data_IF_376958682556
#
_entry.id   IF_376958682556
#
_cell.length_a   1.000
_cell.length_b   1.000
_cell.length_c   1.000
_cell.angle_alpha   90.00
_cell.angle_beta   90.00
_cell.angle_gamma   90.00
#
_symmetry.space_group_name_H-M   'P 1'
#
loop_
_entity.id
_entity.type
_entity.pdbx_description
1 polymer ?
#
# COMPACT_ATOMS: atom_id res chain seq x y z
N UNK A 1 15.09 11.52 26.46
CA UNK A 1 14.26 12.50 25.50
C UNK A 1 13.01 11.79 24.93
N UNK A 2 11.54 11.90 25.40
CA UNK A 2 10.00 11.20 24.68
C UNK A 2 10.26 11.51 23.11
N UNK A 3 10.04 10.88 22.39
CA UNK A 3 9.65 10.85 21.12
C UNK A 3 8.61 12.09 20.71
N UNK A 4 8.52 13.01 20.09
CA UNK A 4 8.08 13.83 19.95
C UNK A 4 6.29 13.10 19.71
N UNK A 5 5.12 13.92 20.01
CA UNK A 5 4.07 13.81 19.24
C UNK A 5 3.75 14.26 18.28
N UNK A 6 2.69 13.95 17.14
CA UNK A 6 2.04 14.06 16.34
C UNK A 6 1.79 15.66 16.54
N UNK A 7 2.30 16.69 15.86
CA UNK A 7 1.10 17.86 15.68
C UNK A 7 0.05 17.86 14.70
N UNK A 8 -1.30 17.49 15.30
CA UNK A 8 -2.44 17.00 14.30
C UNK A 8 -3.28 18.54 13.52
N UNK A 9 -2.54 19.76 14.01
CA UNK A 9 -2.93 21.18 13.70
C UNK A 9 -1.99 21.54 12.82
N UNK A 10 -1.13 21.28 12.58
CA UNK A 10 0.19 21.73 11.60
C UNK A 10 -0.03 20.54 10.37
N UNK A 11 -0.25 18.94 10.35
CA UNK A 11 -0.57 18.03 9.53
C UNK A 11 -1.53 18.66 8.77
N UNK A 12 -2.86 18.74 9.42
CA UNK A 12 -4.38 18.95 8.88
C UNK A 12 -4.15 20.27 7.93
N UNK A 13 -3.67 21.27 8.28
CA UNK A 13 -3.42 22.20 7.22
C UNK A 13 -2.50 22.07 5.76
N UNK A 14 -1.99 20.67 5.97
CA UNK A 14 -1.34 20.51 4.59
C UNK A 14 -2.20 19.92 3.73
N UNK A 15 -3.74 19.82 4.03
CA UNK A 15 -4.39 18.86 3.22
C UNK A 15 -5.76 19.48 2.92
N UNK A 16 -6.00 20.16 2.00
CA UNK A 16 -7.38 21.15 1.59
C UNK A 16 -8.02 20.45 1.42
N UNK A 17 -8.17 18.96 1.32
CA UNK A 17 -9.90 18.46 1.06
C UNK A 17 -10.36 18.26 2.56
N UNK A 18 -9.79 18.52 4.09
CA UNK A 18 -10.31 17.91 4.66
C UNK A 18 -10.99 18.98 5.23
N UNK A 19 -10.96 20.08 4.43
CA UNK A 19 -12.28 21.43 4.91
C UNK A 19 -13.43 21.30 4.46
N UNK A 20 -13.87 19.71 3.64
CA UNK A 20 -15.47 18.96 2.96
C UNK A 20 -15.94 19.20 4.37
N UNK A 21 -16.06 19.08 5.29
CA UNK A 21 -16.72 18.44 6.62
C UNK A 21 -17.19 17.26 6.63
N UNK A 22 -16.25 16.54 5.70
CA UNK A 22 -16.44 14.80 6.76
C UNK A 22 -15.77 14.26 7.46
N UNK A 23 -15.87 13.36 8.24
CA UNK A 23 -15.04 12.69 9.21
C UNK A 23 -14.79 11.72 7.91
N UNK A 24 -13.47 11.57 7.78
CA UNK A 24 -12.68 11.03 6.78
C UNK A 24 -11.88 9.76 7.11
N UNK A 25 -12.78 8.41 7.00
CA UNK A 25 -11.90 6.92 8.06
C UNK A 25 -12.28 5.90 6.87
N UNK A 26 -12.22 6.18 5.44
CA UNK A 26 -11.90 5.35 4.32
C UNK A 26 -10.66 5.50 3.89
N UNK A 27 -9.53 5.67 4.50
CA UNK A 27 -8.22 5.85 4.28
C UNK A 27 -7.56 5.05 3.65
N UNK A 28 -8.21 3.42 4.23
CA UNK A 28 -7.34 2.61 3.48
C UNK A 28 -7.69 2.08 2.24
N UNK A 29 -8.66 2.84 1.06
CA UNK A 29 -8.71 2.82 0.16
C UNK A 29 -8.59 3.78 -0.79
N UNK A 30 -7.81 4.83 0.06
CA UNK A 30 -7.25 6.17 -0.83
C UNK A 30 -6.63 7.16 0.55
N UNK A 31 -5.76 7.79 0.50
CA UNK A 31 -5.44 9.44 1.22
C UNK A 31 -5.13 10.31 0.65
N UNK A 32 -5.98 11.94 1.13
CA UNK A 32 -6.06 12.49 0.69
C UNK A 32 -4.59 13.16 0.41
N UNK A 33 -4.45 13.80 -0.68
CA UNK A 33 -3.49 14.90 -0.84
C UNK A 33 -2.79 15.95 -0.41
N UNK A 34 -1.69 16.39 -0.19
CA UNK A 34 -1.21 17.43 0.54
C UNK A 34 -1.06 18.40 -0.40
N UNK A 35 -1.32 19.62 -0.22
CA UNK A 35 -0.69 21.14 -0.70
C UNK A 35 0.47 21.08 -2.26
N UNK A 36 1.46 20.19 -1.10
CA UNK A 36 2.88 20.56 -1.71
C UNK A 36 2.89 19.54 -3.30
N UNK A 37 1.89 18.39 -2.99
CA UNK A 37 2.08 17.46 -4.10
C UNK A 37 0.78 18.27 -5.17
N UNK A 38 -0.06 18.95 -5.05
CA UNK A 38 -1.00 19.86 -5.93
C UNK A 38 0.05 20.69 -6.30
N UNK A 39 0.95 21.43 -5.80
CA UNK A 39 1.38 22.69 -6.10
C UNK A 39 2.73 22.22 -7.49
N UNK A 40 3.34 20.49 -6.82
CA UNK A 40 4.23 20.18 -7.94
C UNK A 40 3.42 20.04 -9.55
N UNK A 41 2.33 18.81 -9.36
CA UNK A 41 1.45 19.12 -10.61
C UNK A 41 1.33 20.44 -10.80
N UNK A 42 0.53 20.99 -10.64
CA UNK A 42 -0.05 22.25 -11.29
C UNK A 42 1.36 22.90 -11.88
N UNK A 43 2.36 23.42 -10.93
CA UNK A 43 3.34 23.50 -11.41
C UNK A 43 3.97 23.21 -12.79
N UNK A 44 4.21 22.20 -12.58
CA UNK A 44 4.76 21.04 -14.09
C UNK A 44 3.86 21.74 -15.21
N UNK A 45 2.27 21.69 -14.94
CA UNK A 45 1.20 21.67 -16.29
C UNK A 45 1.26 23.36 -16.61
N UNK A 46 1.27 23.92 -15.83
CA UNK A 46 1.75 25.51 -15.97
C UNK A 46 3.19 25.81 -16.82
N UNK A 47 4.49 25.79 -16.34
CA UNK A 47 5.82 26.01 -16.54
C UNK A 47 6.35 24.92 -17.80
N UNK A 48 6.12 23.60 -17.66
CA UNK A 48 6.49 22.94 -18.43
C UNK A 48 6.28 21.60 -19.23
N UNK A 49 5.16 21.75 -19.34
CA UNK A 49 3.96 20.02 -20.02
C UNK A 49 4.34 20.15 -21.51
N UNK A 50 5.45 19.79 -21.45
CA UNK A 50 5.89 19.80 -22.51
C UNK A 50 6.44 17.72 -23.05
N UNK A 51 7.30 17.31 -23.97
CA UNK A 51 7.94 16.28 -24.01
C UNK A 51 9.14 16.57 -23.70
N UNK A 52 9.43 15.62 -22.65
CA UNK A 52 10.98 15.72 -22.08
C UNK A 52 12.42 14.91 -22.77
N UNK A 53 12.33 14.42 -24.08
CA UNK A 53 13.46 13.96 -24.60
C UNK A 53 14.19 14.69 -25.40
N UNK A 54 14.42 16.18 -25.44
CA UNK A 54 14.52 16.96 -26.50
C UNK A 54 15.55 17.79 -25.66
N UNK A 55 16.44 18.31 -26.05
CA UNK A 55 17.84 19.55 -25.78
C UNK A 55 17.87 20.91 -25.71
N UNK A 56 16.62 21.60 -25.52
CA UNK A 56 16.21 22.99 -25.20
C UNK A 56 15.59 22.73 -23.98
N UNK A 57 16.02 23.68 -23.51
CA UNK A 57 15.81 24.57 -21.59
C UNK A 57 14.18 23.46 -21.01
N UNK A 58 13.16 23.86 -21.45
CA UNK A 58 11.69 23.60 -21.03
C UNK A 58 11.56 21.82 -20.98
N UNK A 59 12.02 21.70 -22.30
CA UNK A 59 12.04 19.92 -22.51
C UNK A 59 13.07 19.32 -21.41
N UNK A 60 14.61 20.06 -21.07
CA UNK A 60 15.25 19.34 -19.78
C UNK A 60 14.77 19.43 -18.76
N UNK A 61 13.95 20.68 -18.17
CA UNK A 61 13.77 20.77 -17.53
C UNK A 61 12.73 20.05 -16.66
N UNK A 62 11.65 19.45 -17.98
CA UNK A 62 10.80 18.33 -17.81
C UNK A 62 10.94 17.51 -17.48
N UNK A 63 12.36 16.86 -18.16
CA UNK A 63 12.78 15.56 -17.54
C UNK A 63 13.55 15.43 -16.69
N UNK A 64 14.31 16.61 -16.31
CA UNK A 64 14.61 16.82 -14.38
C UNK A 64 13.83 16.91 -13.63
N UNK A 65 12.02 17.32 -13.66
CA UNK A 65 11.25 17.13 -12.92
C UNK A 65 11.02 15.48 -12.34
N UNK A 66 10.64 15.05 -13.69
CA UNK A 66 10.25 13.37 -13.41
C UNK A 66 11.23 12.49 -12.90
N UNK A 67 12.68 13.12 -13.59
CA UNK A 67 13.52 12.23 -12.72
C UNK A 67 13.73 12.42 -11.39
N UNK A 68 13.34 13.62 -11.34
CA UNK A 68 13.49 13.98 -9.17
C UNK A 68 12.34 13.28 -8.74
N UNK A 69 11.21 13.22 -9.83
CA UNK A 69 10.58 12.22 -8.61
C UNK A 69 10.08 10.64 -8.29
N UNK A 70 11.27 10.53 -9.59
CA UNK A 70 11.05 8.57 -9.35
C UNK A 70 12.15 8.54 -8.76
N UNK A 71 13.46 9.36 -8.55
CA UNK A 71 14.59 9.13 -7.48
C UNK A 71 14.42 9.31 -6.16
N UNK A 72 13.51 10.50 -5.93
CA UNK A 72 12.74 10.51 -4.23
C UNK A 72 12.14 9.43 -3.73
N UNK A 73 10.91 8.44 -4.76
CA UNK A 73 10.76 7.58 -4.52
C UNK A 73 11.48 6.47 -4.24
N UNK A 74 12.26 6.34 -4.85
CA UNK A 74 13.29 5.24 -4.92
C UNK A 74 14.29 5.36 -3.24
N UNK A 75 14.73 6.74 -3.18
CA UNK A 75 15.55 6.96 -1.76
C UNK A 75 14.35 6.68 -0.60
N UNK A 76 13.25 6.88 -0.89
CA UNK A 76 12.53 6.60 0.07
C UNK A 76 11.93 5.04 0.91
N UNK A 77 12.12 4.22 0.01
CA UNK A 77 11.75 2.74 0.09
C UNK A 77 13.42 2.70 0.52
N UNK A 78 14.58 3.15 0.05
CA UNK A 78 15.86 2.96 0.30
C UNK A 78 16.49 1.66 -1.29
N UNK A 79 16.00 2.35 -2.38
CA UNK A 79 16.26 1.37 -3.33
C UNK A 79 16.82 2.24 -4.51
N UNK A 80 17.54 2.27 -5.34
CA UNK A 80 18.70 2.57 -6.49
C UNK A 80 17.38 3.04 -7.63
N UNK A 81 17.34 4.13 -8.05
CA UNK A 81 16.42 4.93 -9.23
C UNK A 81 16.20 4.09 -10.18
N UNK A 82 16.91 3.46 -10.97
CA UNK A 82 16.86 2.02 -12.00
C UNK A 82 16.43 0.70 -11.10
N UNK A 83 15.69 0.51 -10.01
CA UNK A 83 15.50 -0.54 -9.35
C UNK A 83 13.68 -0.27 -9.43
N UNK A 84 13.06 1.09 -10.05
CA UNK A 84 12.22 1.48 -9.71
C UNK A 84 11.45 1.73 -10.53
N UNK A 85 9.99 1.26 -11.25
CA UNK A 85 9.27 1.60 -11.85
C UNK A 85 7.95 2.46 -11.99
N UNK A 86 7.42 3.25 -12.17
CA UNK A 86 6.34 4.30 -11.97
C UNK A 86 5.20 4.34 -12.68
N UNK A 87 4.37 3.38 -12.66
CA UNK A 87 3.09 3.16 -13.76
C UNK A 87 2.01 3.76 -13.43
N UNK A 88 0.40 3.28 -14.13
CA UNK A 88 -0.44 3.90 -13.77
C UNK A 88 -1.52 3.37 -12.47
N UNK A 89 -1.18 2.40 -12.72
CA UNK A 89 -1.41 1.56 -11.32
C UNK A 89 -1.07 0.00 -10.55
N UNK A 90 -0.52 0.01 -9.22
CA UNK A 90 -0.30 -1.27 -8.81
C UNK A 90 -0.32 -2.68 -9.21
N UNK A 91 -1.70 -2.83 -9.64
CA UNK A 91 -2.05 -3.77 -10.45
C UNK A 91 -1.87 -3.68 -11.78
N UNK A 92 -1.23 -2.60 -12.70
CA UNK A 92 -0.84 -2.67 -13.95
C UNK A 92 0.34 -3.05 -13.61
N UNK A 93 1.02 -2.39 -13.58
CA UNK A 93 2.52 -2.44 -12.64
C UNK A 93 2.75 -4.32 -12.18
N UNK A 94 2.20 -4.94 -11.81
CA UNK A 94 2.10 -6.16 -11.24
C UNK A 94 2.07 -7.17 -12.56
N UNK A 95 0.63 -6.75 -13.30
CA UNK A 95 0.79 -8.02 -14.97
C UNK A 95 2.15 -7.41 -15.50
N UNK A 96 2.23 -6.08 -15.47
CA UNK A 96 3.51 -6.02 -16.72
C UNK A 96 4.49 -6.92 -16.01
N UNK A 97 4.71 -6.97 -14.70
CA UNK A 97 5.98 -7.31 -14.14
C UNK A 97 6.00 -9.11 -14.82
N UNK A 98 4.73 -9.60 -14.35
CA UNK A 98 4.04 -11.26 -14.22
C UNK A 98 4.61 -11.53 -16.11
N UNK A 99 4.24 -10.78 -17.24
CA UNK A 99 4.32 -10.70 -18.55
C UNK A 99 5.80 -10.80 -18.85
N UNK A 100 6.87 -10.03 -18.05
CA UNK A 100 7.81 -9.41 -18.11
C UNK A 100 9.17 -11.31 -17.82
N UNK A 101 8.65 -11.99 -16.87
CA UNK A 101 9.01 -13.09 -16.31
C UNK A 101 8.07 -14.24 -16.70
N UNK A 102 7.05 -14.32 -17.16
CA UNK A 102 6.49 -15.41 -17.89
C UNK A 102 7.44 -16.45 -17.85
N UNK A 103 8.44 -16.10 -19.14
CA UNK A 103 9.40 -17.09 -19.96
C UNK A 103 10.17 -18.06 -18.82
N UNK A 104 10.29 -17.27 -17.19
CA UNK A 104 10.92 -18.05 -16.39
C UNK A 104 10.67 -19.20 -15.72
N UNK A 105 8.79 -19.38 -16.18
CA UNK A 105 8.13 -20.57 -15.58
C UNK A 105 7.51 -21.33 -16.17
N UNK A 106 8.09 -22.90 -16.28
CA UNK A 106 7.80 -23.99 -17.15
C UNK A 106 6.77 -24.69 -16.49
N UNK A 107 5.79 -25.71 -17.49
CA UNK A 107 4.52 -26.68 -16.84
C UNK A 107 5.43 -27.24 -15.84
N UNK A 108 4.51 -27.47 -14.80
CA UNK A 108 4.97 -28.47 -13.27
C UNK A 108 5.55 -27.53 -12.17
N UNK A 109 6.19 -26.37 -12.41
CA UNK A 109 6.81 -25.22 -11.60
C UNK A 109 5.53 -25.09 -10.81
N UNK A 110 5.91 -24.37 -9.49
CA UNK A 110 4.91 -24.12 -8.46
C UNK A 110 4.86 -22.59 -8.27
N UNK A 111 3.82 -21.81 -8.23
CA UNK A 111 3.53 -20.36 -8.19
C UNK A 111 2.87 -20.66 -6.42
N UNK A 112 3.10 -19.76 -5.20
CA UNK A 112 2.49 -19.99 -3.82
C UNK A 112 1.77 -18.40 -3.80
N UNK A 113 0.30 -18.47 -3.94
CA UNK A 113 -0.82 -16.92 -3.68
C UNK A 113 -0.88 -16.85 -2.47
N UNK A 114 -1.55 -15.90 -1.64
CA UNK A 114 -2.27 -16.54 -0.47
C UNK A 114 -3.83 -15.97 -0.79
N UNK A 115 -5.07 -16.38 -0.13
CA UNK A 115 -6.44 -15.78 0.10
C UNK A 115 -6.55 -14.63 0.91
N UNK A 116 -5.60 -14.40 1.52
CA UNK A 116 -5.53 -12.82 1.95
C UNK A 116 -5.57 -11.74 1.38
N UNK A 117 -4.75 -11.70 0.15
CA UNK A 117 -4.46 -10.34 -0.63
C UNK A 117 -5.40 -9.94 -1.65
N UNK A 118 -5.42 -8.42 -2.12
CA UNK A 118 -5.97 -8.03 -3.02
C UNK A 118 -5.62 -8.42 -4.30
N UNK A 119 -6.92 -8.20 -4.72
CA UNK A 119 -6.68 -9.30 -6.21
C UNK A 119 -5.30 -8.71 -7.43
N UNK A 120 -5.22 -7.31 -7.24
CA UNK A 120 -3.88 -6.56 -7.67
C UNK A 120 -2.35 -7.34 -7.95
N UNK A 121 -2.44 -8.12 -6.00
CA UNK A 121 -1.38 -8.85 -6.36
C UNK A 121 -1.40 -10.39 -7.08
N UNK A 122 -2.41 -11.13 -6.77
CA UNK A 122 -2.40 -12.37 -7.11
C UNK A 122 -3.25 -12.81 -8.32
N UNK A 123 -3.77 -11.73 -9.07
CA UNK A 123 -4.67 -12.21 -10.19
C UNK A 123 -3.91 -12.14 -11.04
N UNK A 124 -2.73 -11.27 -11.38
CA UNK A 124 -2.05 -11.71 -12.68
C UNK A 124 -1.32 -13.45 -12.62
N UNK A 125 -0.48 -13.34 -11.43
CA UNK A 125 0.31 -14.72 -11.11
C UNK A 125 -0.85 -16.25 -11.48
N UNK A 126 -2.03 -15.79 -11.19
CA UNK A 126 -3.18 -16.96 -11.24
C UNK A 126 -3.23 -17.08 -12.84
N UNK A 127 -3.05 -16.59 -13.76
CA UNK A 127 -2.94 -16.82 -14.80
C UNK A 127 -1.68 -17.37 -15.88
N UNK A 128 -0.55 -17.83 -14.73
CA UNK A 128 0.29 -18.56 -14.92
C UNK A 128 -0.34 -19.81 -15.26
N UNK A 129 -1.30 -20.26 -14.99
CA UNK A 129 -2.05 -21.58 -14.72
C UNK A 129 -2.10 -21.61 -16.29
N UNK A 130 -2.37 -21.22 -16.78
CA UNK A 130 -2.97 -21.39 -17.94
C UNK A 130 -1.43 -21.79 -19.34
N UNK A 131 -0.34 -21.58 -18.63
CA UNK A 131 0.95 -22.01 -19.41
C UNK A 131 1.53 -23.45 -18.46
N UNK A 132 0.59 -24.04 -17.64
CA UNK A 132 0.51 -24.95 -16.99
C UNK A 132 1.29 -24.87 -15.55
N UNK A 133 1.70 -24.04 -15.17
CA UNK A 133 2.10 -23.54 -13.66
C UNK A 133 1.17 -23.62 -12.88
N UNK A 134 1.76 -24.50 -11.49
CA UNK A 134 0.31 -24.71 -10.42
C UNK A 134 0.74 -24.02 -9.62
N UNK A 135 -0.83 -23.22 -9.36
CA UNK A 135 -0.90 -22.21 -8.38
C UNK A 135 -0.78 -22.76 -7.10
N UNK A 136 -0.46 -22.56 -6.07
CA UNK A 136 -0.77 -23.09 -4.60
C UNK A 136 -1.37 -21.99 -4.05
N UNK A 137 -2.25 -22.63 -2.67
CA UNK A 137 -3.01 -21.31 -2.26
C UNK A 137 -2.59 -21.64 -0.61
N UNK A 138 -1.94 -20.51 -0.08
CA UNK A 138 -1.43 -20.06 1.64
C UNK A 138 -2.34 -19.84 1.71
N UNK A 139 -3.52 -20.65 2.49
CA UNK A 139 -4.94 -20.25 3.17
C UNK A 139 -4.75 -19.67 4.66
N UNK A 140 -5.81 -18.46 5.06
CA UNK A 140 -5.91 -17.93 5.95
C UNK A 140 -6.66 -18.75 7.07
N UNK A 141 -6.68 -19.04 8.00
CA UNK A 141 -7.33 -19.04 9.49
C UNK A 141 -8.70 -18.50 8.93
N UNK A 142 -9.71 -19.27 8.76
CA UNK A 142 -11.19 -18.27 8.93
C UNK A 142 -11.58 -17.68 9.67
N UNK A 143 -11.33 -18.15 11.10
CA UNK A 143 -11.81 -17.15 12.39
C UNK A 143 -10.81 -16.21 12.77
N UNK A 144 -9.41 -16.05 12.36
CA UNK A 144 -9.08 -14.88 12.95
C UNK A 144 -8.25 -14.08 11.41
N UNK A 145 -8.20 -14.65 10.40
CA UNK A 145 -8.19 -13.64 9.51
C UNK A 145 -6.42 -13.99 8.58
N UNK A 146 -5.61 -14.85 9.72
CA UNK A 146 -4.05 -14.85 9.62
C UNK A 146 -3.52 -15.92 9.24
N UNK A 147 -2.39 -15.76 8.18
CA UNK A 147 -1.89 -16.95 7.61
C UNK A 147 -0.87 -17.31 8.90
N UNK A 148 -0.94 -18.72 8.49
CA UNK A 148 0.05 -19.83 9.45
C UNK A 148 1.41 -19.73 8.70
N UNK A 149 2.56 -19.79 9.04
CA UNK A 149 3.65 -19.55 8.82
C UNK A 149 4.41 -21.83 8.63
N UNK A 150 3.74 -22.01 9.52
CA UNK A 150 3.71 -23.69 9.10
C UNK A 150 2.85 -23.75 8.19
N UNK A 151 2.22 -23.08 7.52
CA UNK A 151 1.46 -23.54 6.40
C UNK A 151 2.20 -23.68 5.04
N UNK A 152 2.80 -22.20 5.35
CA UNK A 152 3.53 -21.74 4.17
C UNK A 152 5.14 -23.15 3.93
N UNK A 153 5.60 -23.42 5.41
CA UNK A 153 6.68 -24.41 5.33
C UNK A 153 5.88 -25.50 4.56
N UNK A 154 4.64 -26.11 4.73
CA UNK A 154 4.38 -27.10 4.00
C UNK A 154 4.34 -27.11 2.38
N UNK A 155 3.90 -26.03 1.81
CA UNK A 155 3.88 -25.43 0.31
C UNK A 155 5.29 -25.44 -0.45
N UNK A 156 6.26 -24.96 0.25
CA UNK A 156 7.48 -25.29 0.12
C UNK A 156 8.25 -25.92 -0.30
N UNK A 157 8.26 -26.07 -1.87
CA UNK A 157 9.38 -27.14 -2.76
C UNK A 157 10.39 -27.17 -3.42
N UNK A 158 10.54 -28.20 -3.93
CA UNK A 158 12.27 -27.50 -5.12
C UNK A 158 11.41 -27.41 -6.25
N UNK A 159 9.91 -27.05 -6.41
CA UNK A 159 9.40 -26.90 -7.70
C UNK A 159 9.11 -25.37 -7.41
N UNK A 160 8.73 -24.96 -6.64
CA UNK A 160 8.45 -23.30 -5.75
C UNK A 160 9.25 -22.30 -6.23
N UNK A 161 8.99 -22.02 -7.06
CA UNK A 161 9.67 -20.24 -7.84
C UNK A 161 8.97 -18.85 -7.74
N UNK A 162 7.85 -19.10 -7.31
CA UNK A 162 7.76 -17.89 -6.44
C UNK A 162 6.41 -17.79 -5.42
N UNK A 163 6.50 -16.77 -4.50
CA UNK A 163 5.89 -16.30 -3.43
C UNK A 163 5.40 -15.23 -3.13
N UNK A 164 4.24 -15.04 -3.77
CA UNK A 164 3.17 -13.57 -3.51
C UNK A 164 2.77 -13.41 -2.50
N UNK A 165 2.59 -12.63 -1.45
CA UNK A 165 2.04 -12.08 -0.49
C UNK A 165 1.53 -10.83 -0.01
N UNK A 166 0.98 -10.12 0.82
CA UNK A 166 0.87 -8.92 0.98
C UNK A 166 1.29 -8.52 2.19
N UNK A 167 2.35 -7.35 2.53
CA UNK A 167 3.12 -7.12 3.64
C UNK A 167 2.08 -6.72 4.37
N UNK A 168 1.21 -5.82 4.62
CA UNK A 168 -0.24 -5.90 5.24
C UNK A 168 -1.58 -6.04 4.24
N UNK A 169 -2.44 -6.70 4.89
CA UNK A 169 -4.02 -7.33 4.44
C UNK A 169 -4.53 -5.85 4.39
N UNK A 170 -5.10 -5.29 3.46
CA UNK A 170 -6.20 -4.52 3.71
C UNK A 170 -7.85 -4.83 4.28
N UNK A 171 -7.79 -5.96 4.56
CA UNK A 171 -9.09 -6.37 5.29
C UNK A 171 -8.67 -6.64 6.64
N UNK A 172 -7.41 -7.44 6.40
CA UNK A 172 -7.26 -8.16 8.37
C UNK A 172 -6.19 -7.52 9.02
N UNK A 173 -5.58 -6.29 8.57
CA UNK A 173 -4.74 -5.43 8.98
C UNK A 173 -3.23 -6.14 9.16
N UNK A 174 -3.05 -6.92 9.63
CA UNK A 174 -1.85 -7.77 10.27
C UNK A 174 -0.38 -7.55 9.34
N UNK A 175 0.31 -6.75 10.28
CA UNK A 175 1.40 -6.48 9.14
C UNK A 175 2.08 -7.94 9.30
N UNK A 176 2.74 -8.23 8.11
CA UNK A 176 3.50 -9.51 8.24
C UNK A 176 5.16 -9.33 8.58
N UNK A 177 5.93 -10.53 8.86
CA UNK A 177 7.47 -10.05 9.47
C UNK A 177 8.00 -10.85 7.60
N UNK A 178 7.92 -9.29 6.61
CA UNK A 178 8.26 -9.65 5.30
C UNK A 178 9.80 -10.19 5.02
N UNK A 179 10.90 -9.84 6.11
CA UNK A 179 12.16 -10.17 5.94
C UNK A 179 12.57 -11.17 6.59
N UNK A 180 11.89 -12.10 7.29
CA UNK A 180 11.74 -13.31 7.80
C UNK A 180 10.92 -14.41 6.92
N UNK A 181 10.07 -14.12 6.10
CA UNK A 181 9.33 -14.58 5.29
C UNK A 181 10.01 -14.99 3.94
N UNK A 182 10.66 -13.86 3.69
CA UNK A 182 11.69 -13.95 2.61
C UNK A 182 12.74 -14.62 3.02
N UNK A 183 13.59 -14.70 4.24
CA UNK A 183 14.95 -15.59 4.34
C UNK A 183 14.15 -17.24 3.88
N UNK A 184 13.30 -17.34 4.45
CA UNK A 184 12.63 -18.48 4.40
C UNK A 184 12.21 -19.26 3.14
N UNK A 185 11.93 -18.56 2.20
CA UNK A 185 11.28 -18.53 0.61
C UNK A 185 12.26 -18.79 0.09
N UNK A 186 13.71 -17.91 0.40
CA UNK A 186 14.81 -18.13 -0.68
C UNK A 186 15.60 -19.25 -0.23
N UNK A 187 15.59 -19.46 1.32
CA UNK A 187 16.17 -20.99 1.52
C UNK A 187 15.36 -22.23 0.75
N UNK A 188 14.34 -22.05 0.46
CA UNK A 188 13.40 -23.20 -0.92
C UNK A 188 14.21 -22.87 -2.35
N UNK A 189 14.61 -21.72 -2.29
CA UNK A 189 15.35 -21.27 -4.05
C UNK A 189 13.91 -20.62 -4.86
N UNK A 190 12.74 -19.80 -4.24
CA UNK A 190 12.31 -18.74 -4.90
C UNK A 190 11.78 -18.07 -4.47
N UNK A 191 11.53 -17.22 -5.27
CA UNK A 191 11.75 -15.22 -5.34
C UNK A 191 10.70 -14.72 -4.45
N UNK A 192 10.61 -13.59 -4.09
CA UNK A 192 9.74 -12.97 -3.33
C UNK A 192 8.71 -11.94 -3.85
N UNK A 193 7.92 -11.82 -4.00
CA UNK A 193 6.59 -10.65 -4.42
C UNK A 193 5.53 -10.39 -3.27
N UNK A 194 6.13 -8.60 -3.02
CA UNK A 194 5.13 -8.55 -1.97
C UNK A 194 4.26 -6.95 -2.35
N UNK A 195 3.35 -7.37 -1.93
CA UNK A 195 2.38 -6.42 -1.96
C UNK A 195 2.19 -5.25 -1.18
N UNK A 196 3.02 -4.14 -0.75
CA UNK A 196 3.00 -3.43 0.32
C UNK A 196 2.00 -2.14 0.43
N UNK A 197 0.97 -2.19 -0.52
CA UNK A 197 0.08 -0.92 -0.50
C UNK A 197 -1.07 -0.75 0.77
N UNK A 198 -1.46 -2.08 1.51
CA UNK A 198 -1.74 -1.26 2.76
C UNK A 198 -0.52 -1.16 3.94
N UNK A 199 0.43 -1.19 3.66
CA UNK A 199 1.56 -1.31 4.49
C UNK A 199 2.38 0.64 4.72
N UNK A 200 2.51 0.50 3.15
CA UNK A 200 3.56 1.95 2.77
C UNK A 200 3.17 3.04 3.63
N UNK A 201 1.52 3.25 3.26
CA UNK A 201 0.96 4.49 4.32
C UNK A 201 1.43 4.74 5.56
N UNK A 202 1.27 3.82 6.31
CA UNK A 202 1.90 3.56 7.27
C UNK A 202 3.23 3.35 8.19
N UNK A 203 3.69 2.74 7.65
CA UNK A 203 5.10 2.29 8.03
C UNK A 203 6.01 2.68 6.82
N UNK A 204 7.23 2.99 7.46
CA UNK A 204 8.59 2.95 6.53
C UNK A 204 8.88 1.70 5.84
N UNK A 205 9.56 1.53 4.49
CA UNK A 205 9.58 0.89 3.97
C UNK A 205 11.16 0.73 3.18
N UNK A 206 11.98 -0.46 3.59
CA UNK A 206 13.22 -0.58 3.48
C UNK A 206 13.56 -1.96 2.60
N UNK A 207 13.05 -1.92 1.01
CA UNK A 207 13.52 -2.54 0.30
C UNK A 207 14.40 -3.74 0.41
N UNK A 208 15.45 -3.35 0.90
CA UNK A 208 16.80 -3.80 0.90
C UNK A 208 16.53 -4.69 2.31
N UNK A 209 16.64 -3.85 3.19
CA UNK A 209 16.35 -4.93 4.92
C UNK A 209 15.54 -6.25 4.49
N UNK A 210 14.41 -5.29 4.28
CA UNK A 210 13.37 -6.77 3.57
C UNK A 210 13.37 -7.51 2.75
N UNK A 211 14.75 -7.28 2.03
CA UNK A 211 15.19 -8.38 1.28
C UNK A 211 14.27 -9.39 0.02
N UNK A 212 13.32 -8.47 -0.37
CA UNK A 212 12.43 -8.55 -1.62
C UNK A 212 12.68 -9.03 -2.90
N UNK A 213 12.50 -10.06 -3.73
CA UNK A 213 13.02 -9.62 -4.53
C UNK A 213 12.32 -8.67 -5.90
N UNK A 214 10.68 -8.44 -5.66
CA UNK A 214 10.11 -7.34 -6.18
C UNK A 214 8.80 -6.92 -5.00
N UNK A 215 8.75 -5.65 -5.10
CA UNK A 215 7.95 -5.10 -3.98
C UNK A 215 7.19 -4.28 -4.73
N UNK A 216 5.82 -3.72 -4.61
CA UNK A 216 5.13 -3.02 -5.38
C UNK A 216 3.66 -2.04 -4.57
N UNK A 217 3.51 -0.88 -4.50
CA UNK A 217 2.82 -0.20 -3.78
C UNK A 217 1.84 0.93 -4.63
N UNK A 218 0.73 1.60 -4.17
CA UNK A 218 0.33 2.31 -4.87
C UNK A 218 0.31 3.91 -4.25
N UNK A 219 0.96 4.68 -4.96
CA UNK A 219 1.68 6.13 -4.64
C UNK A 219 0.07 6.85 -4.17
N UNK A 220 -1.23 6.64 -4.48
CA UNK A 220 -1.94 7.31 -3.92
C UNK A 220 -2.35 7.17 -2.55
N UNK A 221 -2.22 5.89 -1.89
CA UNK A 221 -2.46 6.04 -0.57
C UNK A 221 -1.48 6.38 0.43
N UNK A 222 -0.40 7.00 -0.18
CA UNK A 222 1.17 7.21 0.54
C UNK A 222 0.81 9.11 -0.24
N UNK A 223 0.54 9.78 0.13
CA UNK A 223 -0.16 11.54 -0.20
C UNK A 223 -0.14 12.02 -1.46
N UNK A 224 0.24 10.61 -1.93
CA UNK A 224 0.26 10.82 -3.90
C UNK A 224 -0.40 10.59 -5.06
N UNK A 225 -0.55 10.78 -6.00
CA UNK A 225 -1.48 10.92 -7.01
C UNK A 225 -1.98 9.64 -7.29
N UNK A 226 -2.47 9.22 -8.65
CA UNK A 226 -3.01 7.94 -8.57
C UNK A 226 -2.27 7.33 -10.07
N UNK A 227 -0.80 6.72 -9.03
CA UNK A 227 0.05 6.24 -9.87
C UNK A 227 0.52 4.99 -9.15
N UNK A 228 1.20 3.53 -9.54
CA UNK A 228 1.71 2.97 -8.81
C UNK A 228 3.12 2.63 -8.75
N UNK A 229 3.72 2.16 -7.69
CA UNK A 229 5.34 2.06 -7.61
C UNK A 229 5.57 0.31 -7.60
N UNK A 230 6.71 -0.36 -8.63
CA UNK A 230 7.10 -0.88 -8.81
C UNK A 230 8.55 -1.21 -8.40
N UNK A 231 9.56 -2.07 -7.06
CA UNK A 231 10.26 -2.31 -6.98
C UNK A 231 10.67 -3.36 -7.75
N UNK A 232 11.90 -3.82 -8.10
CA UNK A 232 12.40 -4.84 -8.51
C UNK A 232 13.94 -4.94 -8.17
N UNK A 233 14.72 -6.09 -7.58
CA UNK A 233 16.04 -6.58 -7.50
C UNK A 233 16.92 -6.06 -9.32
N UNK A 234 17.96 -5.33 -9.41
CA UNK A 234 18.47 -5.05 -10.37
C UNK A 234 18.48 -6.23 -11.40
N UNK A 235 19.18 -7.10 -10.87
CA UNK A 235 19.55 -8.67 -11.47
C UNK A 235 18.21 -9.48 -12.20
N UNK A 236 17.29 -9.09 -11.50
CA UNK A 236 15.74 -9.73 -11.65
C UNK A 236 14.89 -8.62 -12.83
N UNK A 237 15.02 -7.50 -12.92
CA UNK A 237 14.71 -6.59 -13.85
C UNK A 237 15.64 -6.49 -15.11
N UNK A 238 16.72 -7.09 -15.03
CA UNK A 238 17.99 -7.00 -16.48
C UNK A 238 17.42 -8.24 -16.73
N UNK A 239 17.06 -9.54 -16.01
CA UNK A 239 16.66 -10.67 -17.16
C UNK A 239 15.20 -10.96 -17.32
N UNK A 240 14.26 -9.57 -16.99
CA UNK A 240 13.26 -9.58 -17.22
C UNK A 240 12.61 -9.31 -19.04
N UNK A 241 12.30 -9.44 -19.49
CA UNK A 241 11.71 -9.00 -21.04
C UNK A 241 11.03 -7.94 -20.55
N UNK A 242 11.30 -6.93 -21.79
CA UNK A 242 10.81 -5.73 -21.95
C UNK A 242 9.10 -6.04 -22.58
N UNK A 243 8.32 -5.16 -21.89
CA UNK A 243 6.85 -4.82 -22.22
C UNK A 243 6.54 -3.54 -22.76
N UNK A 244 7.47 -2.97 -23.66
CA UNK A 244 7.86 -1.53 -24.24
C UNK A 244 7.74 -1.51 -25.60
N UNK A 245 7.76 -0.75 -26.63
CA UNK A 245 8.20 -0.44 -28.01
C UNK A 245 9.78 -1.33 -28.06
N UNK A 246 9.61 -2.18 -29.26
CA UNK A 246 11.00 -3.25 -29.69
C UNK A 246 12.29 -1.95 -29.85
N UNK A 247 12.46 -0.65 -29.89
CA UNK A 247 13.32 -0.21 -30.05
C UNK A 247 13.96 0.48 -28.46
N UNK A 248 13.21 -0.01 -27.27
CA UNK A 248 13.62 0.52 -25.95
C UNK A 248 14.83 -0.35 -25.74
N UNK A 249 15.69 -0.47 -24.92
CA UNK A 249 16.85 -1.42 -25.03
C UNK A 249 16.55 -2.38 -23.61
N UNK A 250 17.06 -3.41 -23.87
CA UNK A 250 16.56 -4.67 -22.71
C UNK A 250 17.46 -4.07 -20.83
N UNK A 251 18.59 -2.72 -21.45
CA UNK A 251 19.36 -3.01 -20.14
C UNK A 251 18.57 -1.40 -19.70
N UNK A 252 17.66 -0.35 -20.15
CA UNK A 252 16.79 0.28 -19.59
C UNK A 252 15.59 -0.25 -18.92
N UNK A 253 16.22 -0.47 -17.84
CA UNK A 253 15.50 -1.17 -16.61
C UNK A 253 14.31 -0.44 -16.37
N UNK A 254 14.50 1.24 -16.38
CA UNK A 254 13.10 2.04 -16.36
C UNK A 254 12.22 2.16 -16.87
N UNK A 255 12.41 1.71 -18.36
CA UNK A 255 11.73 2.22 -19.82
C UNK A 255 11.44 0.62 -19.92
N UNK A 256 11.86 -0.27 -19.30
CA UNK A 256 11.25 -1.16 -20.24
C UNK A 256 10.11 -2.51 -19.82
N UNK A 257 9.79 -1.89 -18.54
CA UNK A 257 8.47 -2.12 -17.99
C UNK A 257 7.44 -0.74 -18.09
N UNK A 258 7.21 0.09 -18.80
CA UNK A 258 6.61 0.88 -18.99
C UNK A 258 5.89 1.24 -20.46
N UNK A 259 4.79 0.53 -21.13
CA UNK A 259 4.49 1.19 -22.38
C UNK A 259 4.22 2.12 -22.36
N UNK A 260 4.77 3.01 -23.16
CA UNK A 260 3.95 4.41 -23.89
C UNK A 260 4.99 5.59 -22.43
N UNK A 261 5.81 4.82 -21.75
CA UNK A 261 6.57 5.85 -20.80
C UNK A 261 5.81 6.39 -19.75
N UNK A 262 6.03 7.22 -18.89
CA UNK A 262 5.52 7.88 -17.11
C UNK A 262 4.19 9.06 -17.69
N UNK A 263 3.15 8.69 -16.96
CA UNK A 263 3.07 9.95 -16.81
C UNK A 263 3.36 10.84 -16.19
N UNK A 264 3.40 11.89 -17.24
CA UNK A 264 4.47 13.01 -16.79
C UNK A 264 4.18 13.98 -15.56
N UNK A 265 3.23 14.85 -15.62
CA UNK A 265 2.71 15.89 -14.33
C UNK A 265 2.64 14.95 -13.17
N UNK A 266 2.28 14.02 -13.11
CA UNK A 266 2.47 13.26 -12.15
C UNK A 266 3.39 12.61 -11.35
N UNK A 267 4.24 12.26 -11.86
CA UNK A 267 5.72 11.53 -11.98
C UNK A 267 6.50 12.91 -11.04
N UNK A 268 6.23 14.35 -11.97
CA UNK A 268 6.83 15.29 -11.03
C UNK A 268 6.48 15.24 -10.11
N UNK A 269 4.84 15.45 -9.98
CA UNK A 269 4.33 15.85 -8.80
C UNK A 269 4.61 14.97 -7.50
N UNK A 270 5.43 13.85 -7.53
CA UNK A 270 5.60 12.59 -6.57
C UNK A 270 6.79 13.54 -5.65
N UNK A 271 7.81 14.42 -5.98
CA UNK A 271 8.48 15.48 -5.41
C UNK A 271 7.66 15.90 -3.95
N UNK A 272 6.42 16.57 -4.32
CA UNK A 272 5.47 17.18 -3.47
C UNK A 272 5.44 16.41 -1.69
N UNK A 273 5.57 14.58 -2.42
CA UNK A 273 5.50 13.53 -1.29
C UNK A 273 7.18 13.69 -0.35
N UNK A 274 8.36 14.23 -1.06
CA UNK A 274 8.99 14.23 -0.31
C UNK A 274 9.42 15.80 0.29
N UNK A 275 8.58 16.68 -0.21
CA UNK A 275 8.02 18.27 0.75
C UNK A 275 7.39 17.83 1.51
N UNK A 276 6.26 17.10 2.10
CA UNK A 276 5.32 17.12 3.00
C UNK A 276 6.12 16.38 4.19
N UNK A 277 7.00 15.22 3.49
CA UNK A 277 7.92 14.44 4.69
C UNK A 277 8.74 15.76 4.99
N UNK A 278 9.90 15.90 4.52
CA UNK A 278 10.57 17.36 5.22
C UNK A 278 10.44 18.09 5.98
N UNK A 279 8.72 18.72 5.36
CA UNK A 279 7.80 19.65 6.56
C UNK A 279 7.43 19.12 7.80
N UNK A 280 6.88 17.86 7.73
CA UNK A 280 7.14 16.99 9.29
C UNK A 280 8.45 16.68 9.62
N UNK A 281 9.17 16.53 9.51
CA UNK A 281 10.61 15.99 9.77
C UNK A 281 10.91 17.28 10.16
N UNK A 282 11.13 18.56 9.81
CA UNK A 282 11.66 19.98 10.12
C UNK A 282 10.78 20.55 10.85
N UNK A 283 9.09 20.16 11.14
CA UNK A 283 8.67 20.44 12.28
C UNK A 283 8.53 20.01 13.23
N UNK A 284 8.85 18.53 13.29
CA UNK A 284 9.02 17.56 14.84
C UNK A 284 10.09 17.30 15.58
N UNK A 285 10.91 17.67 14.28
CA UNK A 285 12.54 17.03 15.13
C UNK A 285 13.57 18.41 14.93
N UNK A 286 14.66 18.49 15.97
CA UNK A 286 15.24 19.25 16.35
C UNK A 286 16.56 18.87 15.01
N UNK A 287 17.07 17.67 15.45
CA UNK A 287 18.53 17.18 15.08
C UNK A 287 17.94 16.87 13.85
N UNK A 288 19.63 17.26 12.84
CA UNK A 288 19.61 17.32 11.79
C UNK A 288 19.67 15.90 11.19
N UNK A 289 19.02 15.81 10.01
CA UNK A 289 19.32 14.06 9.19
C UNK A 289 19.33 14.67 7.69
N UNK A 290 20.67 13.67 7.66
CA UNK A 290 21.50 14.27 6.39
C UNK A 290 20.80 13.69 5.01
N UNK A 291 20.37 12.25 5.15
CA UNK A 291 19.33 11.89 4.33
C UNK A 291 18.14 12.02 4.25
N UNK A 292 17.25 12.14 2.94
CA UNK A 292 15.60 11.88 2.80
C UNK A 292 15.06 10.56 3.16
N UNK A 293 15.81 9.43 2.90
CA UNK A 293 15.61 7.69 3.70
C UNK A 293 15.60 8.23 5.24
N UNK A 294 16.51 8.80 5.88
CA UNK A 294 16.65 8.91 7.24
C UNK A 294 15.33 9.57 7.99
N UNK A 295 15.19 10.69 7.44
CA UNK A 295 14.18 11.56 7.80
C UNK A 295 13.20 10.70 7.14
N UNK A 296 12.49 10.14 6.23
CA UNK A 296 11.36 9.43 6.08
C UNK A 296 10.94 8.20 7.08
N UNK A 297 12.46 7.80 7.24
CA UNK A 297 11.55 6.50 8.44
C UNK A 297 11.45 7.16 9.75
N UNK A 298 12.04 8.33 10.56
CA UNK A 298 11.59 9.40 11.57
C UNK A 298 10.45 9.72 11.57
N UNK A 299 9.85 10.11 10.03
CA UNK A 299 8.43 10.83 10.31
C UNK A 299 7.16 9.40 9.86
N UNK A 300 7.72 8.13 9.77
CA UNK A 300 6.95 7.54 9.48
C UNK A 300 6.42 6.35 11.20
N UNK A 301 8.14 6.73 11.87
CA UNK A 301 7.70 6.64 13.10
C UNK A 301 6.71 7.21 13.88
N UNK A 302 6.59 8.31 13.66
CA UNK A 302 5.27 9.30 13.90
C UNK A 302 4.39 9.35 13.94
N UNK A 303 4.17 9.00 12.42
CA UNK A 303 3.15 8.78 11.80
C UNK A 303 2.52 7.15 12.34
N UNK A 304 3.19 6.33 12.72
CA UNK A 304 2.83 4.65 12.70
C UNK A 304 2.67 5.14 14.59
N UNK A 305 3.33 5.97 15.63
CA UNK A 305 2.68 5.96 16.84
C UNK A 305 1.09 6.59 17.05
N UNK A 306 1.04 7.77 16.06
CA UNK A 306 -0.32 8.47 16.26
C UNK A 306 -1.70 7.50 16.24
N UNK A 307 -1.00 6.97 14.70
CA UNK A 307 -2.07 5.84 14.27
C UNK A 307 -2.17 4.74 15.27
N UNK A 308 -1.36 3.93 15.56
CA UNK A 308 -1.56 3.34 16.43
C UNK A 308 -2.80 3.18 17.78
N UNK A 309 -2.13 4.49 17.89
CA UNK A 309 -3.29 5.26 19.41
C UNK A 309 -4.76 5.21 18.83
N UNK A 310 -4.85 5.87 17.57
CA UNK A 310 -5.94 5.90 16.94
C UNK A 310 -7.38 4.35 16.80
N UNK A 311 -5.93 3.54 16.23
CA UNK A 311 -6.24 2.30 16.46
C UNK A 311 -6.84 1.49 17.24
N UNK A 312 -5.99 1.25 18.58
CA UNK A 312 -6.39 0.84 20.08
C UNK A 312 -7.85 1.68 20.39
N UNK A 313 -7.57 2.74 19.69
CA UNK A 313 -8.96 3.09 20.52
C UNK A 313 -10.25 3.18 19.90
N UNK A 314 -9.99 2.42 18.25
CA UNK A 314 -11.17 1.67 18.19
C UNK A 314 -11.62 0.21 17.77
N UNK A 315 -10.31 -0.47 18.59
CA UNK A 315 -10.31 -1.45 18.46
C UNK A 315 -10.85 -1.58 20.12
N UNK A 316 -10.61 -1.20 21.01
CA UNK A 316 -10.91 -0.92 22.39
C UNK A 316 -12.72 -0.73 22.68
N UNK A 317 -13.18 0.02 22.00
CA UNK A 317 -14.59 0.10 21.46
C UNK A 317 -15.19 -1.04 20.97
N UNK A 318 -14.93 -1.32 19.90
CA UNK A 318 -15.69 -2.50 19.51
C UNK A 318 -15.33 -3.77 20.59
N UNK A 319 -14.55 -4.03 20.74
CA UNK A 319 -14.40 -5.25 21.87
C UNK A 319 -15.58 -5.34 23.24
N UNK A 320 -15.64 -4.21 23.28
CA UNK A 320 -16.83 -3.82 24.35
C UNK A 320 -18.27 -4.25 24.10
N UNK A 321 -18.96 -4.73 22.20
CA UNK A 321 -19.48 -4.78 22.30
C UNK A 321 -19.93 -6.47 22.12
N UNK A 322 -20.19 -7.36 22.17
CA UNK A 322 -20.75 -8.40 22.05
C UNK A 322 -21.05 -8.87 20.57
N UNK A 323 -21.95 -8.05 20.06
CA UNK A 323 -22.62 -8.48 18.64
C UNK A 323 -21.81 -7.82 17.58
N UNK A 324 -20.20 -8.04 17.63
CA UNK A 324 -19.21 -7.10 17.27
C UNK A 324 -17.93 -8.66 16.79
N UNK A 325 -17.70 -9.25 15.79
CA UNK A 325 -16.53 -9.91 15.35
C UNK A 325 -15.76 -8.52 14.69
N UNK A 326 -14.59 -8.81 15.50
CA UNK A 326 -13.72 -7.81 14.76
C UNK A 326 -12.40 -9.01 13.78
N UNK A 327 -11.87 -8.34 12.49
CA UNK A 327 -10.97 -9.24 11.93
C UNK A 327 -10.13 -8.85 12.12
N UNK A 328 -8.97 -10.07 12.32
CA UNK A 328 -7.61 -9.91 12.42
C UNK A 328 -7.24 -9.55 14.04
N UNK A 329 -6.06 -8.92 14.51
CA UNK A 329 -5.62 -8.88 15.78
C UNK A 329 -6.36 -7.66 16.76
N UNK A 330 -7.22 -8.00 17.61
CA UNK A 330 -7.68 -7.07 18.33
C UNK A 330 -7.00 -5.67 19.50
N UNK A 331 -5.61 -5.91 19.16
CA UNK A 331 -4.70 -5.09 19.23
C UNK A 331 -3.73 -4.77 18.66
N UNK A 332 -3.34 -3.27 18.43
CA UNK A 332 -2.22 -2.78 17.22
C UNK A 332 -1.37 -2.43 18.37
N UNK A 333 -0.44 -3.38 18.41
CA UNK A 333 1.09 -3.65 19.22
C UNK A 333 1.99 -3.81 17.94
N UNK A 334 2.11 -2.54 17.12
CA UNK A 334 3.42 -2.42 16.45
C UNK A 334 2.91 -3.12 14.93
N UNK A 335 2.41 -4.59 15.19
CA UNK A 335 2.01 -5.64 14.20
C UNK A 335 0.42 -5.34 13.46
N UNK A 336 0.11 -4.00 13.79
CA UNK A 336 -1.24 -4.05 12.98
C UNK A 336 -1.19 -2.35 12.53
N UNK A 337 -1.63 -2.50 11.09
CA UNK A 337 -1.99 -1.24 10.55
C UNK A 337 -3.45 -0.95 11.08
N UNK A 338 -3.42 0.69 11.03
CA UNK A 338 -4.64 1.50 11.42
C UNK A 338 -6.33 1.13 10.95
N UNK A 339 -5.97 0.13 10.01
CA UNK A 339 -7.16 -0.15 9.17
C UNK A 339 -8.00 -1.25 10.11
N UNK A 340 -9.40 -0.96 10.59
CA UNK A 340 -10.09 -2.11 11.39
C UNK A 340 -11.43 -2.54 10.43
N UNK A 341 -11.36 -3.61 10.38
CA UNK A 341 -12.77 -4.11 9.48
C UNK A 341 -13.31 -4.97 10.50
N UNK A 342 -14.55 -5.21 10.80
CA UNK A 342 -15.16 -5.71 11.54
C UNK A 342 -16.59 -6.30 11.08
N UNK A 343 -17.27 -6.85 11.63
CA UNK A 343 -18.87 -7.24 11.46
C UNK A 343 -19.87 -7.09 12.53
N UNK A 344 -21.37 -6.89 12.35
CA UNK A 344 -21.97 -6.98 13.11
C UNK A 344 -23.22 -8.11 13.39
N UNK A 345 -23.44 -9.05 14.32
CA UNK A 345 -24.11 -9.86 14.05
C UNK A 345 -25.77 -9.38 13.77
N UNK A 346 -26.49 -9.89 13.10
CA UNK A 346 -27.71 -9.66 12.69
C UNK A 346 -27.80 -8.19 11.39
N UNK A 347 -26.42 -7.84 11.06
CA UNK A 347 -27.03 -6.33 10.56
C UNK A 347 -25.85 -6.71 8.72
N UNK A 348 -26.31 -6.21 7.89
CA UNK A 348 -25.94 -5.94 6.74
C UNK A 348 -24.70 -5.09 7.18
N UNK A 349 -23.71 -5.00 6.50
CA UNK A 349 -21.91 -3.95 6.50
C UNK A 349 -22.10 -3.07 5.90
N UNK A 350 -22.94 -2.90 4.49
CA UNK A 350 -23.84 -1.97 4.13
C UNK A 350 -24.74 -1.54 4.57
N UNK A 351 -25.33 -1.35 5.38
CA UNK A 351 -26.90 -0.58 5.72
C UNK A 351 -25.88 0.09 6.96
N UNK A 352 -24.98 -0.40 7.82
CA UNK A 352 -24.00 0.63 8.31
C UNK A 352 -23.49 1.42 7.91
N UNK A 353 -22.62 0.76 6.94
CA UNK A 353 -21.68 1.81 6.39
C UNK A 353 -22.89 3.74 5.74
N UNK A 354 -23.75 2.80 5.07
CA UNK A 354 -24.88 3.73 4.71
C UNK A 354 -25.24 4.73 5.93
N UNK A 355 -25.83 4.33 6.99
CA UNK A 355 -26.42 4.77 8.20
C UNK A 355 -25.03 6.06 8.66
N UNK A 356 -23.93 5.77 8.09
CA UNK A 356 -22.76 6.52 8.64
C UNK A 356 -22.39 7.74 7.50
N UNK A 357 -22.46 7.26 6.55
CA UNK A 357 -22.14 8.12 5.29
C UNK A 357 -23.72 9.11 5.31
N UNK A 358 -24.39 8.77 5.32
CA UNK A 358 -25.86 9.99 6.16
C UNK A 358 -25.59 10.80 7.26
N UNK A 359 -24.58 10.60 8.19
CA UNK A 359 -24.28 11.86 8.43
C UNK A 359 -22.33 12.40 8.61
N UNK A 360 -22.56 12.02 7.52
CA UNK A 360 -20.90 12.55 6.78
C UNK A 360 -19.52 12.19 7.30
N UNK A 361 -19.94 10.63 7.67
CA UNK A 361 -18.46 10.17 8.38
C UNK A 361 -18.58 9.10 7.11
N UNK A 362 -17.21 8.97 6.15
CA UNK A 362 -17.11 8.31 5.32
C UNK A 362 -16.29 7.14 5.72
N UNK A 363 -17.26 5.74 5.91
CA UNK A 363 -17.16 4.46 5.73
C UNK A 363 -17.01 3.46 4.96
N UNK A 364 -16.10 2.94 4.51
CA UNK A 364 -16.55 1.73 3.67
C UNK A 364 -16.94 0.07 4.25
N UNK A 365 -17.68 -0.79 3.17
CA UNK A 365 -18.16 -1.83 3.20
C UNK A 365 -17.86 -2.55 2.14
N UNK A 366 -17.78 -3.85 1.94
CA UNK A 366 -17.57 -5.26 1.03
C UNK A 366 -16.40 -5.79 1.19
N UNK A 367 -15.96 -6.42 -0.15
CA UNK A 367 -14.76 -6.91 -0.50
C UNK A 367 -13.29 -6.49 -0.53
N UNK A 368 -13.58 -5.34 -0.86
CA UNK A 368 -11.90 -4.36 -1.00
C UNK A 368 -11.60 -4.81 -1.97
N UNK A 369 -12.11 -5.47 -3.22
CA UNK A 369 -11.04 -6.41 -4.51
C UNK A 369 -10.21 -7.43 -3.50
N UNK A 370 -10.35 -7.92 -2.02
CA UNK A 370 -9.87 -9.09 -1.42
C UNK A 370 -11.33 -10.15 -1.33
N UNK A 371 -11.60 -10.26 -2.36
CA UNK A 371 -12.89 -11.62 -2.20
C UNK A 371 -13.03 -12.48 -1.87
N UNK A 372 -11.51 -13.50 -2.01
CA UNK A 372 -11.14 -14.92 -1.67
C UNK A 372 -10.79 -14.54 0.38
N UNK A 373 -10.40 -13.43 0.21
CA UNK A 373 -10.47 -13.03 1.91
C UNK A 373 -11.69 -13.18 3.13
N UNK A 374 -12.82 -12.52 2.10
CA UNK A 374 -13.74 -12.40 2.47
C UNK A 374 -14.67 -13.57 2.09
N UNK A 375 -14.61 -14.69 1.30
CA UNK A 375 -15.23 -16.05 1.28
C UNK A 375 -14.75 -16.72 2.63
N UNK A 376 -13.48 -16.65 2.44
CA UNK A 376 -12.40 -17.20 3.91
C UNK A 376 -12.89 -17.01 5.03
N UNK A 377 -13.02 -15.67 5.47
CA UNK A 377 -13.57 -15.62 6.74
C UNK A 377 -15.32 -15.87 6.78
N UNK A 378 -16.58 -15.89 5.96
CA UNK A 378 -17.37 -16.01 5.76
C UNK A 378 -18.28 -15.23 6.05
N UNK A 379 -18.02 -14.17 5.36
CA UNK A 379 -18.66 -12.62 5.63
C UNK A 379 -19.22 -12.32 4.29
N UNK A 380 -19.22 -12.92 3.39
CA UNK A 380 -19.93 -12.71 2.11
C UNK A 380 -21.32 -12.57 2.32
N UNK A 381 -22.29 -13.60 2.87
CA UNK A 381 -23.55 -13.04 3.44
C UNK A 381 -23.70 -12.09 4.21
N UNK A 382 -22.93 -10.98 4.95
CA UNK A 382 -23.24 -9.84 5.71
C UNK A 382 -23.00 -8.70 4.85
N UNK A 383 -22.33 -8.67 3.24
CA UNK A 383 -22.25 -7.50 2.58
C UNK A 383 -20.63 -7.31 2.80
N UNK A 384 -19.94 -8.54 2.87
CA UNK A 384 -18.26 -8.43 3.23
C UNK A 384 -18.70 -8.05 5.04
N UNK A 385 -17.28 -7.20 4.74
CA UNK A 385 -17.07 -6.26 6.22
C UNK A 385 -17.32 -4.30 6.34
N UNK A 386 -17.54 -4.01 7.39
CA UNK A 386 -17.54 -2.73 7.62
C UNK A 386 -15.68 -2.22 7.73
N UNK A 387 -15.27 -1.31 7.17
CA UNK A 387 -13.98 -1.18 7.51
C UNK A 387 -13.64 0.23 7.54
N UNK A 388 -13.09 0.55 8.77
CA UNK A 388 -12.74 1.54 9.30
C UNK A 388 -11.51 2.08 9.27
N UNK A 389 -10.67 2.92 8.06
CA UNK A 389 -9.13 3.37 7.58
C UNK A 389 -9.04 4.38 8.15
N UNK A 390 -7.86 4.77 8.98
CA UNK A 390 -7.44 5.55 9.59
C UNK A 390 -6.34 6.21 9.19
N UNK A 391 -6.09 6.97 9.16
CA UNK A 391 -4.64 8.24 8.55
C UNK A 391 -4.21 9.00 9.38
N UNK A 392 -2.98 9.52 9.60
CA UNK A 392 -2.80 10.57 10.64
C UNK A 392 -3.08 11.88 10.51
N UNK A 393 -3.76 12.07 9.67
CA UNK A 393 -4.08 13.15 9.92
C UNK A 393 -5.78 13.37 10.71
N UNK A 394 -6.11 11.91 10.68
CA UNK A 394 -7.31 11.76 11.77
C UNK A 394 -6.93 12.22 13.13
N UNK A 395 -8.24 12.92 13.66
CA UNK A 395 -8.15 13.23 15.36
C UNK A 395 -8.68 12.31 15.93
N UNK A 396 -8.41 12.42 17.55
CA UNK A 396 -9.54 11.84 18.62
C UNK A 396 -10.50 12.03 18.67
N UNK A 397 -10.67 13.49 18.35
CA UNK A 397 -12.21 13.91 18.78
C UNK A 397 -13.40 13.65 17.45
N UNK A 398 -12.29 13.70 16.41
CA UNK A 398 -13.36 12.93 14.86
C UNK A 398 -13.81 11.77 15.16
N UNK A 399 -12.71 10.44 15.05
CA UNK A 399 -13.17 9.87 15.50
C UNK A 399 -14.35 9.43 16.72
N UNK A 400 -14.11 10.27 17.56
CA UNK A 400 -14.93 9.74 18.83
C UNK A 400 -16.39 9.72 18.36
N UNK A 401 -16.42 10.77 18.15
CA UNK A 401 -17.97 11.40 16.85
C UNK A 401 -18.21 10.10 16.67
N UNK A 402 -17.49 9.27 15.15
CA UNK A 402 -18.12 8.70 14.47
C UNK A 402 -18.40 7.77 15.08
N UNK A 403 -17.31 6.94 16.11
CA UNK A 403 -17.69 6.13 17.24
C UNK A 403 -18.86 5.70 18.20
N UNK A 404 -19.36 7.08 18.65
CA UNK A 404 -20.76 7.33 19.23
C UNK A 404 -21.92 7.39 18.22
N UNK A 405 -21.72 7.77 16.75
CA UNK A 405 -22.65 7.44 15.59
C UNK A 405 -22.56 6.23 15.54
N UNK A 406 -21.63 5.44 15.32
CA UNK A 406 -21.50 3.79 14.89
C UNK A 406 -21.91 2.96 15.87
N UNK A 407 -22.08 3.32 17.54
CA UNK A 407 -22.31 2.83 18.71
C UNK A 407 -24.40 2.64 18.72
N UNK A 408 -25.14 4.33 18.22
CA UNK A 408 -26.10 4.30 18.06
C UNK A 408 -26.65 3.47 17.12
N UNK A 409 -26.22 3.02 15.97
CA UNK A 409 -26.37 2.53 14.90
C UNK A 409 -26.42 0.88 15.35
N UNK A 410 -25.47 0.26 15.59
CA UNK A 410 -25.23 -0.84 16.49
C UNK A 410 -26.59 -1.08 17.48
N UNK A 411 -26.71 -0.36 18.09
CA UNK A 411 -28.13 -0.48 19.18
C UNK A 411 -29.20 -0.92 18.45
N UNK A 412 -29.59 -0.36 17.62
CA UNK A 412 -30.98 -0.27 17.00
C UNK A 412 -31.03 -1.38 16.02
N UNK A 413 -29.94 -2.57 15.60
CA UNK A 413 -29.82 -3.71 14.99
C UNK A 413 -30.01 -4.86 16.14
#
# INVERSE_FOLDING_TARGET
>A
MNPPTLDLDFVRRQFPPLANGWIMLENAGGSYVPQSVIDRVTGYMREVQIQPSWEFGPSADAAARIAAGRRLMAEMINAEPEEVSIGPSTSLNVYLLMQSIRHWFKPGDEVVVTNQDHEANIGAWRRLADDGVVIREWQIDPVTGELDEAALERLLNPRTRLVCFTHCSNIVATIHDVQRLAKRIHQAGALVMVDGVACAPHRHIDVKALDVDFYAFSLYKVFGPHQGLLYGKREHLLKARGQNHFFIEENDIPLKLLPGGVNHELTAGLTGIADYIDGLYAHHFKAPENSFLSRTKRVFELIGAHEETLANRTLDFLRERKKVRIIGQTRAAGRRAPTVSFTVQGMSSRKIAEALNARKIAIGYGDFYAKRCIDALGTAPQDGVVRIGLAHYNGADELDRALEALDGVIAKG
#
